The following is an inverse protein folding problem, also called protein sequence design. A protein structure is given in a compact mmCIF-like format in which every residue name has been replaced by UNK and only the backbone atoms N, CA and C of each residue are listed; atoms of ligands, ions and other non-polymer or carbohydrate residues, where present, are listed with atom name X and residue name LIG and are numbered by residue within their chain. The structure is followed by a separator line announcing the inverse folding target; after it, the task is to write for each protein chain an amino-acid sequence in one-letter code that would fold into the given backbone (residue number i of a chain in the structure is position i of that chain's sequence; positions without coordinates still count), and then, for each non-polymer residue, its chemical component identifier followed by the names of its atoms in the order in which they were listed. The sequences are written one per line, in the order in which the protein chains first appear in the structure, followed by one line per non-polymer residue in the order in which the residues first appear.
data_IF_219292249144
#
_entry.id   IF_219292249144
#
_cell.length_a   1.000
_cell.length_b   1.000
_cell.length_c   1.000
_cell.angle_alpha   90.00
_cell.angle_beta   90.00
_cell.angle_gamma   90.00
#
_symmetry.space_group_name_H-M   'P 1'
#
loop_
_entity.id
_entity.type
_entity.pdbx_description
1 polymer ?
#
# COMPACT_ATOMS: atom_id res chain seq x y z
N UNK A 1 -4.47 14.56 -6.97
CA UNK A 1 -4.25 13.20 -6.76
C UNK A 1 -4.36 11.99 -8.05
N UNK A 2 -3.23 11.54 -8.42
CA UNK A 2 -3.33 10.92 -9.09
C UNK A 2 -2.62 9.30 -8.79
N UNK A 3 -3.71 8.28 -8.19
CA UNK A 3 -3.38 6.99 -7.81
C UNK A 3 -2.69 6.09 -8.79
N UNK A 4 -1.97 5.54 -9.08
CA UNK A 4 -1.89 4.56 -9.90
C UNK A 4 -2.58 2.98 -9.12
N UNK A 5 -2.69 1.89 -10.53
CA UNK A 5 -2.82 0.38 -10.12
C UNK A 5 -2.46 -0.04 -8.65
N UNK A 6 -0.67 0.74 -8.58
CA UNK A 6 0.09 0.30 -7.60
C UNK A 6 -0.94 0.42 -6.09
N UNK A 7 -1.31 1.93 -5.70
CA UNK A 7 -1.54 2.28 -4.95
C UNK A 7 -2.89 1.82 -4.57
N UNK A 8 -3.83 1.61 -5.37
CA UNK A 8 -4.94 0.47 -4.65
C UNK A 8 -5.14 -0.79 -4.82
N UNK A 9 -4.34 -1.07 -5.48
CA UNK A 9 -3.56 -3.05 -4.86
C UNK A 9 -3.09 -2.58 -3.64
N UNK A 10 -2.04 -1.89 -3.13
CA UNK A 10 -1.64 -1.65 -1.94
C UNK A 10 -2.88 -1.61 -0.58
N UNK A 11 -3.70 -0.12 -1.18
CA UNK A 11 -4.80 -0.22 -0.26
C UNK A 11 -5.95 -1.33 0.36
N UNK A 12 -6.00 -2.37 -1.39
CA UNK A 12 -6.80 -3.35 -0.84
C UNK A 12 -5.76 -4.52 -0.18
N UNK A 13 -4.88 -5.01 -0.23
CA UNK A 13 -3.84 -5.59 0.57
C UNK A 13 -3.43 -5.28 1.80
N UNK A 14 -3.64 -4.18 1.80
CA UNK A 14 -3.29 -3.77 3.80
C UNK A 14 -4.76 -3.63 4.27
N UNK A 15 -5.85 -3.33 3.48
CA UNK A 15 -7.11 -3.24 4.51
C UNK A 15 -7.98 -4.26 4.45
N UNK A 16 -7.29 -5.64 3.49
CA UNK A 16 -7.60 -7.29 3.71
C UNK A 16 -6.97 -7.89 5.12
N UNK A 17 -5.70 -7.38 4.66
CA UNK A 17 -4.41 -7.72 5.69
C UNK A 17 -4.50 -7.39 7.38
N UNK A 18 -5.57 -6.00 7.28
CA UNK A 18 -4.90 -5.56 8.64
C UNK A 18 -3.58 -5.08 8.68
N UNK A 19 -3.14 -4.57 8.36
CA UNK A 19 -1.44 -4.33 8.51
C UNK A 19 -0.98 -4.01 7.38
N UNK A 20 -0.23 -2.62 7.47
CA UNK A 20 1.00 -2.12 5.78
C UNK A 20 1.95 -3.25 5.79
N UNK A 21 2.31 -3.74 6.90
CA UNK A 21 3.52 -4.32 6.37
C UNK A 21 3.21 -5.87 5.83
N UNK A 22 1.80 -6.28 5.97
CA UNK A 22 1.34 -7.47 5.22
C UNK A 22 1.04 -7.36 4.08
N UNK A 23 0.47 -5.75 3.96
CA UNK A 23 -0.10 -5.21 2.63
C UNK A 23 1.50 -5.30 1.80
N UNK A 24 2.52 -4.78 2.31
CA UNK A 24 3.69 -4.04 1.35
C UNK A 24 4.32 -5.55 1.29
N UNK A 25 4.24 -6.81 1.81
CA UNK A 25 4.94 -8.34 0.88
C UNK A 25 3.96 -8.61 0.04
N UNK A 26 2.45 -8.54 0.11
CA UNK A 26 1.59 -9.08 -0.77
C UNK A 26 2.14 -8.06 -1.63
N UNK A 27 2.14 -6.78 -1.89
CA UNK A 27 2.32 -6.02 -3.10
C UNK A 27 3.45 -5.92 -3.53
N UNK A 28 4.58 -6.72 -2.87
CA UNK A 28 5.92 -6.68 -3.50
C UNK A 28 6.45 -5.07 -3.31
N UNK A 29 6.24 -4.67 -2.27
CA UNK A 29 6.48 -3.56 -1.95
C UNK A 29 7.42 -3.55 -0.59
N UNK A 30 8.86 -2.75 -0.16
CA UNK A 30 9.22 -2.38 1.01
C UNK A 30 8.19 -1.55 1.79
N UNK A 31 8.05 -1.94 3.12
CA UNK A 31 7.38 -1.12 4.00
C UNK A 31 7.64 0.48 4.10
N UNK A 32 9.02 1.23 3.63
CA UNK A 32 9.13 2.46 3.61
C UNK A 32 8.44 2.85 1.90
N UNK A 33 8.57 2.42 1.13
CA UNK A 33 7.62 2.81 -0.33
C UNK A 33 6.19 2.63 -0.02
N UNK A 34 5.64 1.57 0.48
CA UNK A 34 4.15 1.52 0.89
C UNK A 34 3.78 2.25 2.23
N UNK A 35 4.28 2.86 2.87
CA UNK A 35 4.18 4.19 4.04
C UNK A 35 4.32 5.39 3.17
N UNK A 36 5.07 5.42 2.04
CA UNK A 36 5.07 6.95 1.73
C UNK A 36 4.00 7.02 0.42
N UNK A 37 3.45 6.02 -0.39
CA UNK A 37 2.22 5.76 -1.19
C UNK A 37 0.96 5.87 -0.01
N UNK A 38 0.42 5.29 0.44
CA UNK A 38 -0.34 5.22 1.64
C UNK A 38 -0.69 7.19 2.08
N UNK A 39 0.78 7.66 2.42
CA UNK A 39 0.85 9.24 2.65
C UNK A 39 0.12 9.69 1.66
N UNK A 40 0.75 9.57 0.33
CA UNK A 40 0.16 10.26 -0.54
C UNK A 40 -1.45 9.81 -1.02
N UNK A 41 -2.01 9.33 -0.37
CA UNK A 41 -3.28 9.15 -0.77
C UNK A 41 -4.11 9.86 0.22
N UNK A 42 -3.72 9.91 1.37
CA UNK A 42 -4.27 11.70 2.13
C UNK A 42 -4.19 12.74 1.69
#
# INVERSE_FOLDING_TARGET
MRFDLTDLRLFLHTAEAGSITAGAERAHLTLASASARIRGME
#
